data_IF_249988358744
#
_entry.id   IF_249988358744
#
_cell.length_a   1.000
_cell.length_b   1.000
_cell.length_c   1.000
_cell.angle_alpha   90.00
_cell.angle_beta   90.00
_cell.angle_gamma   90.00
#
_symmetry.space_group_name_H-M   'P 1'
#
loop_
_entity.id
_entity.type
_entity.pdbx_description
1 polymer ?
#
# COMPACT_ATOMS: atom_id res chain seq x y z
N UNK A 1 10.08 -22.12 12.44
CA UNK A 1 9.93 -20.68 12.49
C UNK A 1 9.72 -20.54 10.58
N UNK A 2 8.90 -19.66 10.59
CA UNK A 2 7.69 -19.91 8.96
C UNK A 2 8.49 -18.93 8.46
N UNK A 3 9.35 -19.20 7.51
CA UNK A 3 9.93 -18.68 6.33
C UNK A 3 9.66 -17.43 5.94
N UNK A 4 7.96 -17.52 5.90
CA UNK A 4 7.52 -16.06 5.66
C UNK A 4 7.45 -14.83 6.51
N UNK A 5 8.15 -14.69 7.70
CA UNK A 5 8.95 -14.04 8.80
C UNK A 5 9.67 -13.09 8.41
N UNK A 6 10.87 -13.33 6.97
CA UNK A 6 11.87 -12.38 6.68
C UNK A 6 11.49 -11.39 6.00
N UNK A 7 12.24 -10.49 6.51
CA UNK A 7 12.20 -9.19 5.86
C UNK A 7 12.41 -9.39 4.39
N UNK A 8 10.89 -9.17 3.11
CA UNK A 8 11.32 -9.34 2.02
C UNK A 8 12.36 -7.81 1.71
N UNK A 9 13.39 -8.12 0.81
CA UNK A 9 14.67 -7.72 0.58
C UNK A 9 14.09 -6.30 0.07
N UNK A 10 13.91 -5.29 0.47
CA UNK A 10 13.21 -3.85 0.30
C UNK A 10 13.40 -3.72 -0.90
N UNK A 11 12.54 -4.15 -2.01
CA UNK A 11 12.15 -3.75 -3.44
C UNK A 11 12.79 -2.30 -3.79
N UNK A 12 13.72 -2.49 -4.50
CA UNK A 12 14.04 -1.29 -5.35
C UNK A 12 12.77 -0.61 -5.51
N UNK A 13 12.95 0.80 -4.92
CA UNK A 13 12.15 1.76 -5.24
C UNK A 13 10.39 1.64 -3.92
N UNK A 14 10.76 1.33 -3.24
CA UNK A 14 9.72 0.82 -2.13
C UNK A 14 9.51 2.64 -1.36
N UNK A 15 8.87 3.20 -2.19
CA UNK A 15 8.73 4.60 -1.46
C UNK A 15 7.84 4.61 -0.29
N UNK A 16 7.03 3.80 0.32
CA UNK A 16 6.40 3.64 1.55
C UNK A 16 7.25 3.35 2.21
N UNK A 17 8.57 2.37 2.30
CA UNK A 17 9.64 2.36 3.09
C UNK A 17 10.63 3.39 3.31
N UNK A 18 10.46 4.28 1.94
CA UNK A 18 11.35 5.37 2.20
C UNK A 18 10.37 6.48 3.02
N UNK A 19 9.27 6.87 2.77
CA UNK A 19 8.36 7.52 3.41
C UNK A 19 8.51 7.46 5.11
N UNK A 20 8.55 6.23 5.37
CA UNK A 20 9.12 5.95 6.86
C UNK A 20 9.75 5.94 7.27
N UNK A 21 10.72 6.82 6.86
CA UNK A 21 12.43 7.09 7.36
C UNK A 21 12.33 8.52 7.21
N UNK A 22 11.18 9.34 6.60
CA UNK A 22 11.26 10.61 6.67
C UNK A 22 11.35 11.75 8.04
N UNK A 23 12.00 12.74 8.23
CA UNK A 23 12.13 12.83 9.49
C UNK A 23 10.90 13.98 9.53
N UNK A 24 9.30 13.96 10.13
CA UNK A 24 8.68 14.47 10.00
C UNK A 24 8.77 16.04 11.17
N UNK A 25 10.40 16.13 11.98
CA UNK A 25 10.30 16.69 13.14
C UNK A 25 10.23 18.30 12.18
N UNK A 26 10.06 18.58 10.85
CA UNK A 26 10.76 19.31 10.20
C UNK A 26 9.02 20.22 9.32
N UNK A 27 8.34 19.47 9.84
CA UNK A 27 7.24 19.57 9.14
C UNK A 27 6.21 20.46 9.98
N UNK A 28 5.40 21.58 9.71
CA UNK A 28 4.37 21.94 10.65
C UNK A 28 3.28 21.24 10.63
N UNK A 29 1.97 21.67 11.96
CA UNK A 29 1.20 21.32 11.60
C UNK A 29 0.19 20.85 10.39
N UNK A 30 -0.08 22.43 9.69
CA UNK A 30 -0.55 22.15 8.24
C UNK A 30 0.13 21.46 7.25
N UNK A 31 1.30 21.11 7.05
CA UNK A 31 2.14 20.13 6.48
C UNK A 31 1.67 18.69 6.82
N UNK A 32 1.95 18.45 7.72
CA UNK A 32 1.28 16.76 8.20
C UNK A 32 -0.08 16.75 7.93
N UNK A 33 -0.71 17.40 8.37
CA UNK A 33 -2.24 17.31 7.98
C UNK A 33 -2.44 17.48 6.24
N UNK A 34 -1.61 17.99 5.52
CA UNK A 34 -1.40 18.03 4.01
C UNK A 34 -0.90 16.44 3.36
N UNK A 35 0.10 16.28 4.39
CA UNK A 35 0.56 14.74 4.15
C UNK A 35 -0.43 13.53 4.32
N UNK A 36 -1.00 13.55 5.73
CA UNK A 36 -2.13 12.85 6.14
C UNK A 36 -3.64 12.83 5.00
N UNK A 37 -3.65 13.94 4.29
CA UNK A 37 -4.76 13.54 3.50
C UNK A 37 -4.24 13.06 2.12
N UNK A 38 -3.15 13.27 1.51
CA UNK A 38 -2.66 12.49 0.27
C UNK A 38 -2.78 10.91 0.70
N UNK A 39 -2.14 10.43 2.01
CA UNK A 39 -1.73 9.00 2.33
C UNK A 39 -2.78 8.53 2.45
N UNK A 40 -4.09 9.40 2.98
CA UNK A 40 -5.44 9.05 3.04
C UNK A 40 -6.12 8.47 1.86
N UNK A 41 -5.57 9.27 1.12
CA UNK A 41 -6.33 9.53 -0.62
C UNK A 41 -6.07 8.23 -0.97
N UNK A 42 -4.48 7.84 -1.03
CA UNK A 42 -3.74 6.56 -1.49
C UNK A 42 -4.08 5.45 -0.62
N UNK A 43 -4.21 5.91 -0.16
CA UNK A 43 -4.80 4.17 0.89
C UNK A 43 -5.91 3.82 0.20
N UNK A 44 -6.85 4.79 0.12
CA UNK A 44 -7.91 4.47 -0.48
C UNK A 44 -8.12 3.76 -1.95
N UNK A 45 -7.39 4.54 -2.67
CA UNK A 45 -7.23 4.06 -3.74
C UNK A 45 -6.53 2.60 -4.14
N UNK A 46 -5.38 2.25 -3.40
CA UNK A 46 -5.20 1.23 -3.03
C UNK A 46 -6.02 -0.13 -2.88
N UNK A 47 -6.68 0.29 -1.83
CA UNK A 47 -8.15 -0.49 -1.12
C UNK A 47 -8.76 -0.56 -2.35
N UNK A 48 -9.08 0.35 -2.84
CA UNK A 48 -10.13 -0.31 -4.41
C UNK A 48 -9.86 -1.16 -5.49
N UNK A 49 -8.37 -0.90 -5.99
CA UNK A 49 -7.41 -1.81 -6.47
C UNK A 49 -7.57 -3.47 -6.24
N UNK A 50 -6.77 -3.41 -4.54
CA UNK A 50 -6.83 -4.76 -4.11
C UNK A 50 -8.20 -5.15 -4.30
N UNK A 51 -9.60 -4.98 -4.49
CA UNK A 51 -10.94 -5.11 -4.17
C UNK A 51 -11.06 -5.58 -5.44
N UNK A 52 -10.87 -4.61 -6.60
CA UNK A 52 -11.02 -4.89 -8.15
C UNK A 52 -10.44 -6.21 -8.80
N UNK A 53 -9.02 -6.02 -8.11
CA UNK A 53 -8.58 -7.47 -8.48
C UNK A 53 -8.49 -8.79 -7.85
N UNK A 54 -9.17 -9.03 -6.47
CA UNK A 54 -9.73 -10.05 -6.04
C UNK A 54 -10.79 -10.33 -6.73
N UNK A 55 -11.87 -9.31 -6.87
CA UNK A 55 -13.68 -9.31 -7.70
C UNK A 55 -13.06 -10.00 -9.07
N UNK A 56 -12.03 -9.74 -9.83
CA UNK A 56 -11.92 -10.06 -10.92
C UNK A 56 -11.12 -11.47 -11.19
N UNK A 57 -10.21 -11.45 -10.05
CA UNK A 57 -10.22 -13.34 -9.89
C UNK A 57 -11.16 -13.84 -10.00
N UNK A 58 -11.90 -13.77 -8.33
CA UNK A 58 -13.11 -14.67 -8.18
C UNK A 58 -13.89 -14.63 -9.61
N UNK A 59 -13.86 -13.55 -10.52
CA UNK A 59 -15.06 -13.81 -11.32
C UNK A 59 -14.14 -14.73 -12.71
N UNK A 60 -13.10 -14.72 -12.49
CA UNK A 60 -12.13 -15.08 -13.75
C UNK A 60 -12.02 -16.71 -13.49
N UNK A 61 -11.95 -17.12 -11.85
CA UNK A 61 -11.99 -18.24 -11.57
C UNK A 61 -13.38 -19.09 -11.59
N UNK A 62 -14.52 -18.94 -11.98
CA UNK A 62 -15.82 -18.99 -12.02
C UNK A 62 -16.22 -19.43 -13.08
N UNK A 63 -14.87 -18.38 -14.12
CA UNK A 63 -15.36 -18.68 -15.69
C UNK A 63 -14.65 -19.79 -16.16
N UNK A 64 -13.32 -20.43 -15.61
CA UNK A 64 -12.45 -21.80 -16.01
C UNK A 64 -12.72 -22.55 -15.13
N UNK A 65 -13.91 -23.06 -14.40
CA UNK A 65 -14.12 -23.96 -13.23
C UNK A 65 -15.08 -24.17 -13.81
N UNK A 66 -15.90 -24.40 -15.63
CA UNK A 66 -16.50 -25.04 -16.06
C UNK A 66 -16.12 -26.42 -16.82
#
# INVERSE_FOLDING_TARGET
MDFDDAPRPARPGDLAAQLAKEDLDRLSVSELEERIALLTAEIERTRAKREYAVHHKASAEALFRK
#
